data_IF_204865338839
#
_entry.id   IF_204865338839
#
_cell.length_a   1.000
_cell.length_b   1.000
_cell.length_c   1.000
_cell.angle_alpha   90.00
_cell.angle_beta   90.00
_cell.angle_gamma   90.00
#
_symmetry.space_group_name_H-M   'P 1'
#
loop_
_entity.id
_entity.type
_entity.pdbx_description
1 polymer ?
#
# COMPACT_ATOMS: atom_id res chain seq x y z
N UNK A 1 15.45 8.56 -9.23
CA UNK A 1 14.80 7.71 -9.12
C UNK A 1 13.25 9.46 -9.05
N UNK A 2 12.18 9.30 -9.95
CA UNK A 2 11.43 9.79 -9.43
C UNK A 2 10.36 9.69 -8.64
N UNK A 3 10.00 10.84 -7.77
CA UNK A 3 9.56 9.89 -6.94
C UNK A 3 7.93 9.85 -7.08
N UNK A 4 7.34 9.48 -6.73
CA UNK A 4 5.37 9.44 -7.01
C UNK A 4 4.37 10.60 -6.66
N UNK A 5 5.21 11.58 -6.07
CA UNK A 5 4.76 12.62 -5.48
C UNK A 5 4.97 13.71 -6.68
N UNK A 6 5.70 13.37 -7.28
CA UNK A 6 6.36 14.33 -8.60
C UNK A 6 5.12 14.61 -9.34
N UNK A 7 5.28 15.93 -9.67
CA UNK A 7 4.04 15.81 -10.90
C UNK A 7 2.56 15.88 -10.20
N UNK A 8 1.66 16.95 -10.75
CA UNK A 8 0.32 16.59 -11.08
C UNK A 8 -0.28 15.20 -11.52
N UNK A 9 -0.90 14.50 -10.67
CA UNK A 9 -1.76 13.21 -10.98
C UNK A 9 -3.20 13.34 -10.79
N UNK A 10 -4.20 14.30 -11.94
CA UNK A 10 -5.62 14.68 -12.00
C UNK A 10 -5.99 13.63 -11.92
N UNK A 11 -7.39 13.22 -11.46
CA UNK A 11 -8.08 12.27 -11.80
C UNK A 11 -8.34 11.92 -13.70
N UNK A 12 -8.45 10.83 -14.19
CA UNK A 12 -8.14 10.48 -15.57
C UNK A 12 -6.87 11.20 -16.47
N UNK A 13 -5.82 11.41 -15.65
CA UNK A 13 -4.60 11.85 -16.00
C UNK A 13 -3.45 11.54 -14.90
N UNK A 14 -3.56 10.70 -14.71
CA UNK A 14 -2.38 9.76 -13.59
C UNK A 14 -1.53 8.64 -14.03
N UNK A 15 -1.46 8.79 -15.74
CA UNK A 15 -0.29 7.94 -16.49
C UNK A 15 0.88 8.40 -15.86
N UNK A 16 1.79 9.19 -15.50
CA UNK A 16 2.54 9.06 -15.39
C UNK A 16 3.09 8.50 -14.20
N UNK A 17 2.39 8.73 -12.77
CA UNK A 17 2.30 8.56 -11.41
C UNK A 17 1.87 6.57 -11.56
N UNK A 18 1.54 5.92 -12.12
CA UNK A 18 1.01 4.42 -12.65
C UNK A 18 2.17 3.86 -13.04
N UNK A 19 3.04 4.32 -14.22
CA UNK A 19 4.08 4.32 -14.34
C UNK A 19 5.12 4.29 -13.64
N UNK A 20 5.54 5.15 -12.64
CA UNK A 20 6.27 5.12 -11.88
C UNK A 20 6.19 4.15 -10.56
N UNK A 21 4.72 3.80 -10.70
CA UNK A 21 4.44 2.89 -9.71
C UNK A 21 4.82 1.43 -10.02
N UNK A 22 4.41 0.96 -11.49
CA UNK A 22 4.68 -0.19 -11.95
C UNK A 22 5.98 -0.53 -12.31
N UNK A 23 6.98 0.37 -12.10
CA UNK A 23 8.26 0.49 -12.30
C UNK A 23 8.88 0.14 -11.00
N UNK A 24 8.36 0.92 -9.43
CA UNK A 24 8.43 -0.02 -8.17
C UNK A 24 8.15 -1.01 -7.92
N UNK A 25 7.18 -1.19 -8.57
CA UNK A 25 7.06 -2.76 -8.13
C UNK A 25 8.01 -3.63 -8.92
N UNK A 26 8.15 -3.31 -10.12
CA UNK A 26 9.08 -3.87 -10.71
C UNK A 26 10.81 -4.34 -10.37
N UNK A 27 10.89 -3.05 -9.69
CA UNK A 27 12.22 -3.12 -9.40
C UNK A 27 12.13 -3.76 -7.47
N UNK A 28 11.09 -3.70 -7.27
CA UNK A 28 10.54 -4.29 -5.96
C UNK A 28 10.53 -5.94 -6.10
N UNK A 29 10.75 -6.40 -7.06
CA UNK A 29 10.24 -8.06 -7.52
C UNK A 29 9.29 -8.36 -7.39
N UNK A 30 8.21 -7.80 -7.73
CA UNK A 30 6.83 -8.80 -7.85
C UNK A 30 6.91 -9.39 -9.02
N UNK A 31 6.37 -10.77 -8.62
CA UNK A 31 6.17 -12.28 -9.99
C UNK A 31 5.54 -11.56 -10.75
N UNK A 32 4.83 -10.89 -10.93
CA UNK A 32 3.59 -10.12 -11.75
C UNK A 32 3.17 -8.64 -11.88
N UNK A 33 3.80 -8.06 -12.69
CA UNK A 33 3.47 -6.28 -13.19
C UNK A 33 2.20 -6.30 -14.15
N UNK A 34 1.28 -5.88 -14.06
CA UNK A 34 0.19 -5.17 -15.55
C UNK A 34 -0.32 -4.18 -15.21
N UNK A 35 -0.39 -3.55 -16.38
CA UNK A 35 -1.46 -1.85 -16.50
C UNK A 35 -2.81 -2.60 -16.89
N UNK A 36 -4.12 -2.48 -16.74
CA UNK A 36 -5.26 -2.57 -16.93
C UNK A 36 -5.19 -1.94 -18.14
N UNK A 37 -6.73 -1.68 -18.62
CA UNK A 37 -7.20 -1.27 -20.04
C UNK A 37 -7.35 0.44 -19.61
N UNK A 38 -7.86 0.61 -18.22
CA UNK A 38 -8.19 1.46 -17.51
C UNK A 38 -7.21 2.41 -17.04
N UNK A 39 -5.95 2.06 -17.57
CA UNK A 39 -4.24 2.47 -16.62
C UNK A 39 -4.64 1.86 -15.10
N UNK A 40 -4.89 1.36 -14.50
CA UNK A 40 -4.65 0.47 -13.29
C UNK A 40 -3.85 -0.07 -13.10
N UNK A 41 -3.13 0.28 -12.61
CA UNK A 41 -1.34 -0.99 -12.01
C UNK A 41 -1.80 -1.98 -10.93
N UNK A 42 -1.72 -3.44 -11.21
CA UNK A 42 -1.91 -4.80 -10.54
C UNK A 42 -0.51 -5.36 -10.90
N UNK A 43 -0.28 -5.51 -9.27
CA UNK A 43 1.33 -6.33 -9.18
C UNK A 43 0.44 -7.19 -8.23
N UNK A 44 1.36 -8.56 -7.96
CA UNK A 44 1.16 -9.49 -7.64
C UNK A 44 2.42 -10.24 -7.08
N UNK A 45 2.16 -11.08 -5.77
CA UNK A 45 3.30 -11.73 -5.12
C UNK A 45 2.65 -13.09 -5.17
N UNK A 46 2.72 -14.47 -5.22
CA UNK A 46 2.82 -15.79 -5.30
C UNK A 46 3.53 -15.89 -3.70
N UNK A 47 2.36 -16.36 -2.90
CA UNK A 47 2.50 -16.94 -1.65
C UNK A 47 3.16 -18.59 -1.67
N UNK A 48 3.91 -19.07 -0.79
CA UNK A 48 4.38 -19.56 -1.28
C UNK A 48 3.50 -21.08 -0.67
N UNK A 49 2.30 -21.18 -0.15
CA UNK A 49 2.08 -22.20 0.19
C UNK A 49 0.68 -22.14 -0.60
N UNK A 50 0.21 -21.21 -1.63
CA UNK A 50 -1.11 -21.72 -2.28
C UNK A 50 -2.32 -21.80 -1.67
N UNK A 51 -2.71 -22.19 -1.02
CA UNK A 51 -3.60 -22.53 0.02
C UNK A 51 -4.14 -21.43 1.17
N UNK A 52 -3.26 -20.48 1.02
CA UNK A 52 -4.03 -19.23 2.29
C UNK A 52 -4.81 -18.40 1.21
N UNK A 53 -5.72 -17.20 2.13
CA UNK A 53 -6.23 -15.90 1.91
C UNK A 53 -5.49 -15.45 1.04
N UNK A 54 -6.10 -14.58 0.00
CA UNK A 54 -5.47 -13.60 -0.52
C UNK A 54 -5.76 -12.45 0.40
N UNK A 55 -4.33 -11.35 0.70
CA UNK A 55 -4.43 -10.10 0.80
C UNK A 55 -4.56 -8.97 -0.56
N UNK A 56 -5.51 -8.07 -0.80
CA UNK A 56 -5.23 -7.07 -1.75
C UNK A 56 -5.04 -5.77 -0.46
N UNK A 57 -4.28 -5.15 -1.30
CA UNK A 57 -3.92 -3.69 -1.40
C UNK A 57 -4.65 -2.95 -2.29
N UNK A 58 -5.25 -1.73 -2.16
CA UNK A 58 -6.11 -0.90 -2.91
C UNK A 58 -5.71 0.41 -2.70
N UNK A 59 -5.45 1.54 -3.88
CA UNK A 59 -5.26 2.41 -3.53
C UNK A 59 -5.32 3.48 -5.06
N UNK A 60 -5.32 4.74 -4.64
CA UNK A 60 -5.44 5.77 -5.52
C UNK A 60 -4.12 6.44 -5.80
N UNK A 61 -4.31 6.80 -6.93
CA UNK A 61 -3.19 7.56 -7.33
C UNK A 61 -3.38 9.15 -7.85
N UNK A 62 -4.58 9.55 -8.14
CA UNK A 62 -5.12 10.50 -8.60
C UNK A 62 -4.84 11.66 -7.16
N UNK A 63 -5.32 12.71 -7.70
CA UNK A 63 -5.08 13.98 -6.56
C UNK A 63 -5.81 14.91 -6.88
N UNK A 64 -6.37 15.49 -6.17
CA UNK A 64 -6.92 16.88 -6.32
C UNK A 64 -6.03 18.25 -6.84
N UNK A 65 -6.86 19.13 -7.58
CA UNK A 65 -5.74 19.80 -7.81
C UNK A 65 -5.04 21.06 -6.39
N UNK A 66 -3.82 20.97 -6.70
CA UNK A 66 -3.66 21.69 -5.73
C UNK A 66 -3.73 23.57 -6.50
N UNK A 67 -4.73 24.41 -5.46
CA UNK A 67 -5.61 25.94 -5.66
C UNK A 67 -4.27 26.56 -4.59
N UNK A 68 -4.56 27.90 -4.73
CA UNK A 68 -4.02 28.66 -4.30
C UNK A 68 -2.28 28.61 -4.20
N UNK A 69 -1.47 28.46 -5.22
CA UNK A 69 -0.50 27.92 -5.30
C UNK A 69 0.77 29.16 -4.71
N UNK A 70 0.30 29.88 -4.62
CA UNK A 70 0.83 31.62 -3.84
C UNK A 70 1.11 31.26 -2.38
N UNK A 71 -0.01 30.61 -1.47
CA UNK A 71 -0.33 30.02 -0.13
C UNK A 71 0.71 28.86 0.46
N UNK A 72 0.77 28.47 -0.27
CA UNK A 72 2.04 26.85 -0.27
C UNK A 72 3.35 27.80 0.00
N UNK A 73 4.12 26.54 0.90
CA UNK A 73 5.23 27.04 1.64
C UNK A 73 6.37 25.81 0.83
N UNK A 74 5.56 25.15 0.41
CA UNK A 74 6.59 24.11 -0.26
C UNK A 74 5.88 23.94 -2.20
N UNK A 75 6.82 23.96 -2.97
CA UNK A 75 5.84 23.25 -4.61
C UNK A 75 4.93 21.91 -4.45
N UNK A 76 3.80 21.96 -5.08
CA UNK A 76 2.72 21.15 -4.40
C UNK A 76 3.03 20.23 -5.24
N UNK A 77 4.01 19.91 -6.15
CA UNK A 77 4.17 19.12 -7.36
C UNK A 77 5.76 18.55 -7.12
N UNK A 78 6.56 19.44 -6.06
CA UNK A 78 8.06 19.34 -6.26
C UNK A 78 8.76 18.57 -5.74
N UNK A 79 7.53 17.80 -4.49
CA UNK A 79 8.21 16.37 -3.97
C UNK A 79 9.39 16.38 -2.85
N UNK A 80 9.09 17.80 -2.41
CA UNK A 80 10.24 18.12 -1.59
C UNK A 80 10.32 17.27 -0.30
N UNK A 81 11.60 17.07 0.32
CA UNK A 81 11.67 15.88 1.27
C UNK A 81 12.76 16.73 2.45
N UNK A 82 12.87 16.76 3.51
CA UNK A 82 13.37 17.16 4.81
C UNK A 82 13.60 16.18 5.61
N UNK A 83 14.27 16.31 6.69
CA UNK A 83 14.15 15.21 7.24
C UNK A 83 13.72 14.79 8.33
N UNK A 84 11.61 15.51 8.54
CA UNK A 84 11.08 15.00 9.15
C UNK A 84 9.94 14.40 8.19
N UNK A 85 9.51 15.16 7.20
CA UNK A 85 8.35 15.36 6.05
C UNK A 85 8.60 15.07 4.79
N UNK A 86 7.71 14.65 3.93
CA UNK A 86 7.81 14.98 2.74
C UNK A 86 6.62 15.73 2.03
N UNK A 87 6.59 16.61 1.90
CA UNK A 87 5.82 17.59 1.25
C UNK A 87 5.67 17.77 -0.44
N UNK A 88 4.13 17.59 -0.57
CA UNK A 88 3.65 17.49 -2.10
C UNK A 88 2.60 17.46 -2.15
N UNK A 89 1.08 17.96 -2.86
CA UNK A 89 0.28 16.88 -2.91
C UNK A 89 0.28 15.50 -3.17
N UNK A 90 -0.63 14.77 -2.80
CA UNK A 90 -0.52 13.08 -2.66
C UNK A 90 0.54 12.68 -2.11
N UNK A 91 0.86 13.22 -1.19
CA UNK A 91 1.99 12.92 0.22
C UNK A 91 1.14 11.49 1.00
N UNK A 92 0.10 12.57 1.34
CA UNK A 92 -0.49 11.79 2.39
C UNK A 92 -2.18 11.05 1.91
N UNK A 93 -2.20 11.91 0.88
CA UNK A 93 -4.01 11.30 0.17
C UNK A 93 -3.52 11.04 -1.16
N UNK A 94 -3.43 9.86 -1.92
CA UNK A 94 -2.66 8.66 -0.97
C UNK A 94 -1.46 8.20 -1.57
N UNK A 95 -0.38 9.06 -2.39
CA UNK A 95 0.68 8.17 -2.93
C UNK A 95 1.74 7.93 -2.00
N UNK A 96 1.67 8.37 -0.76
CA UNK A 96 2.37 8.21 0.31
C UNK A 96 2.33 6.60 0.81
N UNK A 97 0.95 6.49 1.62
CA UNK A 97 0.38 5.39 1.74
C UNK A 97 0.58 3.63 0.69
N UNK A 98 -0.06 4.33 -0.52
CA UNK A 98 0.41 3.23 -1.58
C UNK A 98 1.86 3.19 -1.38
N UNK A 99 3.09 3.39 -1.71
CA UNK A 99 4.23 3.53 -1.64
C UNK A 99 4.49 2.80 -0.27
N UNK A 100 3.86 2.54 1.08
CA UNK A 100 4.30 2.23 2.16
C UNK A 100 3.49 0.30 1.94
N UNK A 101 2.14 0.55 1.14
CA UNK A 101 1.94 -1.00 0.45
C UNK A 101 2.36 -1.64 -0.38
N UNK A 102 2.97 -0.77 -0.89
CA UNK A 102 4.40 -1.71 -1.91
C UNK A 102 5.46 -2.39 -1.47
N UNK A 103 5.84 -1.83 -0.47
CA UNK A 103 6.80 -2.48 0.44
C UNK A 103 6.21 -3.09 1.41
N UNK A 104 5.39 -2.84 2.08
CA UNK A 104 5.01 -3.97 3.01
C UNK A 104 4.04 -5.32 2.32
N UNK A 105 3.40 -5.38 1.21
CA UNK A 105 3.83 -6.46 0.72
C UNK A 105 4.64 -7.32 -0.39
N UNK A 106 5.93 -6.74 -0.23
CA UNK A 106 7.33 -6.95 -0.91
C UNK A 106 7.85 -7.54 0.31
N UNK A 107 7.82 -6.69 1.43
CA UNK A 107 8.32 -7.78 2.80
C UNK A 107 7.67 -8.45 3.55
N UNK A 108 6.16 -8.48 3.08
CA UNK A 108 5.50 -9.79 3.95
C UNK A 108 5.97 -10.80 3.39
N UNK A 109 6.51 -11.57 4.35
CA UNK A 109 7.26 -12.34 4.50
C UNK A 109 6.77 -14.39 3.01
N UNK A 110 7.36 -14.73 2.47
CA UNK A 110 6.87 -15.39 1.77
C UNK A 110 6.99 -16.64 2.36
N UNK A 111 8.42 -16.69 3.44
CA UNK A 111 8.40 -17.38 4.20
C UNK A 111 7.30 -17.24 5.83
N UNK A 112 6.21 -17.80 5.16
CA UNK A 112 4.90 -17.36 6.19
C UNK A 112 5.21 -16.86 7.66
N UNK A 113 4.39 -16.08 7.74
CA UNK A 113 4.52 -14.91 8.93
C UNK A 113 4.45 -15.91 10.30
N UNK A 114 5.28 -16.72 10.72
CA UNK A 114 4.83 -16.77 12.65
C UNK A 114 5.34 -15.77 12.94
N UNK A 115 3.71 -15.02 13.31
CA UNK A 115 3.48 -13.97 14.35
C UNK A 115 4.14 -14.52 15.17
N UNK A 116 5.35 -14.45 15.33
CA UNK A 116 5.57 -14.66 16.85
C UNK A 116 5.39 -13.24 17.39
N UNK A 117 4.25 -13.37 17.78
CA UNK A 117 3.14 -12.65 18.53
C UNK A 117 4.37 -11.82 19.86
N UNK A 118 4.82 -11.39 20.05
CA UNK A 118 6.08 -10.99 20.97
C UNK A 118 5.32 -12.00 22.50
N UNK A 119 6.33 -12.44 22.35
CA UNK A 119 6.12 -13.59 23.79
C UNK A 119 5.72 -12.71 25.07
N UNK A 120 4.28 -12.35 25.18
CA UNK A 120 4.09 -11.50 25.96
C UNK A 120 4.42 -12.02 26.86
N UNK A 121 5.40 -11.24 28.46
CA UNK A 121 6.29 -11.47 29.37
C UNK A 121 4.37 -12.19 30.45
N UNK A 122 4.20 -13.68 30.58
CA UNK A 122 3.03 -13.79 30.85
C UNK A 122 2.87 -13.91 32.51
N UNK A 123 2.00 -12.66 32.48
CA UNK A 123 2.65 -11.68 33.55
C UNK A 123 0.70 -12.97 34.62
N UNK A 124 1.42 -13.71 35.66
CA UNK A 124 0.25 -14.48 36.59
C UNK A 124 -0.82 -14.03 36.22
N UNK A 125 -1.76 -14.53 35.39
CA UNK A 125 -3.24 -14.50 35.47
C UNK A 125 -4.18 -14.34 36.50
N UNK A 126 -4.32 -13.12 36.54
CA UNK A 126 -5.87 -12.94 37.13
C UNK A 126 -6.54 -12.36 36.46
N UNK A 127 -7.97 -13.23 36.25
CA UNK A 127 -9.47 -12.80 35.92
C UNK A 127 -10.04 -12.09 34.89
N UNK A 128 -9.21 -12.17 33.62
CA UNK A 128 -10.06 -11.74 32.74
C UNK A 128 -10.43 -12.61 31.33
N UNK A 129 -12.12 -12.96 31.69
CA UNK A 129 -12.37 -13.96 30.51
C UNK A 129 -12.14 -13.16 29.09
N UNK A 130 -11.01 -13.44 28.31
CA UNK A 130 -11.03 -13.28 26.98
C UNK A 130 -11.69 -14.35 26.37
N UNK A 131 -12.78 -14.00 25.82
CA UNK A 131 -13.26 -14.72 25.05
C UNK A 131 -12.35 -15.37 23.67
N UNK A 132 -11.68 -16.41 23.86
CA UNK A 132 -11.15 -16.65 22.17
C UNK A 132 -11.88 -16.16 21.26
N UNK A 133 -11.07 -15.13 20.06
CA UNK A 133 -11.01 -15.38 18.88
C UNK A 133 -10.83 -16.85 17.94
N UNK A 134 -12.43 -16.87 17.77
CA UNK A 134 -12.62 -18.38 17.04
C UNK A 134 -12.76 -18.03 15.72
N UNK A 135 -11.95 -17.74 14.80
CA UNK A 135 -11.58 -17.87 13.12
C UNK A 135 -11.78 -19.28 12.85
N UNK A 136 -13.30 -18.73 12.52
CA UNK A 136 -13.74 -20.00 11.89
C UNK A 136 -13.31 -20.38 10.85
N UNK A 137 -13.15 -21.30 10.17
CA UNK A 137 -12.73 -22.08 8.49
C UNK A 137 -13.93 -22.08 8.26
N UNK A 138 -14.78 -21.44 7.75
CA UNK A 138 -15.95 -21.68 6.80
C UNK A 138 -15.75 -21.01 5.28
N UNK A 139 -15.43 -21.33 4.62
CA UNK A 139 -15.27 -21.51 2.85
C UNK A 139 -16.86 -20.57 2.75
N UNK A 140 -16.83 -19.06 2.26
CA UNK A 140 -17.82 -18.61 1.69
C UNK A 140 -17.79 -18.62 0.38
N UNK A 141 -18.79 -19.14 0.12
CA UNK A 141 -18.97 -18.70 -1.42
C UNK A 141 -19.08 -17.74 -2.56
N UNK A 142 -18.33 -17.35 -3.61
CA UNK A 142 -18.24 -16.27 -3.87
C UNK A 142 -19.61 -15.60 -4.15
N UNK A 143 -19.84 -14.09 -3.57
CA UNK A 143 -20.46 -13.09 -4.27
C UNK A 143 -19.81 -12.77 -5.08
N UNK A 144 -20.35 -12.37 -6.64
CA UNK A 144 -20.23 -11.48 -7.40
C UNK A 144 -20.95 -9.95 -7.54
N UNK A 145 -20.05 -8.97 -6.92
CA UNK A 145 -20.48 -7.81 -6.88
C UNK A 145 -19.59 -7.02 -8.04
#
# INVERSE_FOLDING_TARGET
MPTACAGPSLAGREQDAATIAATWMQTLGYDHVETDTYGSVIGRIQGDTGAGPTLHFDGHLDTVPATALDQWTHAPYGADIDAEHIWGRGSTDMKGPVAAMLCAARLYPANGCAAQSPSRPVLPKKNWKAQPCKLSSRATPPIWL
#
